data_IF_176597797198
#
_entry.id   IF_176597797198
#
_cell.length_a   1.000
_cell.length_b   1.000
_cell.length_c   1.000
_cell.angle_alpha   90.00
_cell.angle_beta   90.00
_cell.angle_gamma   90.00
#
_symmetry.space_group_name_H-M   'P 1'
#
loop_
_entity.id
_entity.type
_entity.pdbx_description
1 polymer ?
#
# COMPACT_ATOMS: atom_id res chain seq x y z
N UNK A 1 -33.64 22.00 -46.64
CA UNK A 1 -33.86 21.53 -45.01
C UNK A 1 -33.96 20.12 -44.23
N UNK A 2 -32.33 20.27 -44.00
CA UNK A 2 -32.04 18.76 -43.81
C UNK A 2 -32.96 18.28 -42.61
N UNK A 3 -33.66 17.38 -42.25
CA UNK A 3 -34.88 16.77 -41.25
C UNK A 3 -33.98 16.58 -40.10
N UNK A 4 -34.46 16.96 -38.95
CA UNK A 4 -34.04 16.79 -37.87
C UNK A 4 -34.49 15.02 -37.09
N UNK A 5 -33.34 14.76 -36.50
CA UNK A 5 -32.90 13.53 -36.24
C UNK A 5 -33.05 13.31 -35.04
N UNK A 6 -33.93 12.29 -34.51
CA UNK A 6 -34.03 12.35 -32.86
C UNK A 6 -33.41 10.89 -32.76
N UNK A 7 -32.25 10.77 -32.17
CA UNK A 7 -31.72 9.25 -31.41
C UNK A 7 -32.47 9.53 -29.61
N UNK A 8 -33.35 8.21 -29.87
CA UNK A 8 -33.28 8.62 -28.23
C UNK A 8 -32.49 7.59 -27.95
N UNK A 9 -31.84 8.41 -26.48
CA UNK A 9 -31.15 8.32 -25.82
C UNK A 9 -31.42 7.27 -24.90
N UNK A 10 -30.65 5.93 -24.85
CA UNK A 10 -31.14 5.48 -23.44
C UNK A 10 -31.92 5.77 -22.69
N UNK A 11 -32.44 5.38 -21.66
CA UNK A 11 -33.27 6.08 -20.57
C UNK A 11 -32.25 5.38 -19.32
N UNK A 12 -32.88 5.94 -18.45
CA UNK A 12 -31.91 5.20 -17.13
C UNK A 12 -31.69 3.91 -17.21
N UNK A 13 -30.46 3.40 -17.19
CA UNK A 13 -30.17 1.54 -16.59
C UNK A 13 -29.88 1.85 -15.73
N UNK A 14 -31.15 0.77 -15.27
CA UNK A 14 -31.30 0.12 -13.89
C UNK A 14 -29.75 -1.01 -14.24
N UNK A 15 -28.97 -1.23 -13.11
CA UNK A 15 -27.88 -1.92 -13.08
C UNK A 15 -28.42 -3.23 -12.06
N UNK A 16 -28.87 -4.40 -12.86
CA UNK A 16 -28.75 -5.57 -12.44
C UNK A 16 -27.49 -6.05 -12.25
N UNK A 17 -27.64 -6.37 -10.75
CA UNK A 17 -25.61 -7.30 -10.38
C UNK A 17 -26.12 -8.87 -10.71
N UNK A 18 -25.30 -9.29 -11.28
CA UNK A 18 -25.51 -10.87 -11.48
C UNK A 18 -24.30 -11.07 -10.09
N UNK A 19 -23.80 -10.27 -9.50
CA UNK A 19 -23.10 -10.79 -8.29
C UNK A 19 -23.45 -10.53 -6.90
N UNK A 20 -23.78 -11.43 -6.06
CA UNK A 20 -24.39 -11.28 -4.85
C UNK A 20 -23.68 -12.22 -3.69
N UNK A 21 -22.37 -11.56 -3.64
CA UNK A 21 -21.80 -12.12 -2.47
C UNK A 21 -21.35 -11.13 -1.50
N UNK A 22 -20.64 -11.60 -0.32
CA UNK A 22 -20.53 -10.74 1.46
C UNK A 22 -19.59 -9.83 1.04
N UNK A 23 -19.06 -9.68 -0.20
CA UNK A 23 -18.02 -8.84 0.30
C UNK A 23 -17.55 -8.79 -1.50
N UNK A 24 -17.90 -8.28 -2.10
CA UNK A 24 -17.53 -8.16 -3.83
C UNK A 24 -16.37 -6.73 -4.32
N UNK A 25 -15.22 -7.49 -4.53
CA UNK A 25 -14.67 -5.99 -4.68
C UNK A 25 -14.29 -5.90 -6.27
N UNK A 26 -14.89 -6.98 -6.66
CA UNK A 26 -14.91 -6.63 -8.65
C UNK A 26 -15.85 -6.75 -8.92
N UNK A 27 -16.36 -5.38 -9.27
CA UNK A 27 -17.63 -5.00 -9.36
C UNK A 27 -18.14 -4.48 -10.84
N UNK A 28 -16.81 -3.97 -11.40
CA UNK A 28 -17.38 -2.72 -12.72
C UNK A 28 -16.71 -3.83 -13.74
N UNK A 29 -17.91 -4.28 -14.96
CA UNK A 29 -17.25 -5.57 -15.83
C UNK A 29 -16.45 -4.55 -16.90
N UNK A 30 -16.20 -3.41 -17.28
CA UNK A 30 -15.43 -2.89 -18.30
C UNK A 30 -13.72 -2.91 -17.42
N UNK A 31 -13.41 -2.99 -16.56
CA UNK A 31 -12.25 -3.66 -15.82
C UNK A 31 -11.80 -5.51 -15.88
N UNK A 32 -12.69 -5.99 -16.40
CA UNK A 32 -12.78 -7.50 -16.34
C UNK A 32 -11.32 -8.17 -16.56
N UNK A 33 -10.75 -7.43 -17.74
CA UNK A 33 -9.72 -7.95 -18.32
C UNK A 33 -8.45 -7.25 -17.37
N UNK A 34 -8.41 -6.63 -16.81
CA UNK A 34 -7.20 -6.15 -15.76
C UNK A 34 -7.70 -6.48 -14.48
N UNK A 35 -8.69 -7.33 -14.12
CA UNK A 35 -8.99 -8.12 -13.24
C UNK A 35 -7.70 -9.31 -13.55
N UNK A 36 -8.31 -9.86 -14.79
CA UNK A 36 -7.67 -11.33 -15.00
C UNK A 36 -5.96 -10.77 -15.10
N UNK A 37 -5.76 -10.22 -15.79
CA UNK A 37 -4.14 -9.63 -15.93
C UNK A 37 -3.63 -9.90 -14.07
N UNK A 38 -4.14 -8.87 -13.48
CA UNK A 38 -3.96 -8.69 -12.03
C UNK A 38 -3.85 -10.45 -11.34
N UNK A 39 -4.66 -11.29 -11.51
CA UNK A 39 -4.96 -12.27 -11.14
C UNK A 39 -5.97 -13.44 -11.68
N UNK A 40 -5.35 -14.51 -11.70
CA UNK A 40 -5.88 -15.99 -12.76
C UNK A 40 -7.51 -16.18 -11.69
N UNK A 41 -7.95 -15.56 -12.86
CA UNK A 41 -9.55 -16.01 -12.17
C UNK A 41 -9.86 -16.61 -12.95
N UNK A 42 -10.70 -17.68 -12.28
CA UNK A 42 -11.17 -19.01 -12.95
C UNK A 42 -12.84 -18.44 -13.06
N UNK A 43 -13.58 -17.79 -11.83
CA UNK A 43 -14.74 -17.44 -11.83
C UNK A 43 -15.63 -19.00 -12.15
N UNK A 44 -17.04 -18.44 -12.23
CA UNK A 44 -18.20 -18.94 -13.25
C UNK A 44 -18.74 -18.59 -13.77
N UNK A 45 -19.71 -19.17 -14.71
CA UNK A 45 -20.40 -18.76 -16.09
C UNK A 45 -22.14 -18.39 -14.99
N UNK A 46 -22.56 -17.54 -15.41
CA UNK A 46 -23.64 -17.07 -14.47
C UNK A 46 -24.60 -16.25 -15.78
N UNK A 47 -25.83 -16.72 -16.18
CA UNK A 47 -26.54 -16.33 -17.31
C UNK A 47 -27.05 -14.69 -16.64
N UNK A 48 -27.11 -13.67 -17.72
CA UNK A 48 -27.27 -12.51 -17.34
C UNK A 48 -28.09 -11.98 -18.42
N UNK A 49 -29.07 -11.43 -18.00
CA UNK A 49 -30.12 -10.33 -19.45
C UNK A 49 -29.01 -9.23 -19.26
N UNK A 50 -28.65 -8.56 -20.62
CA UNK A 50 -28.27 -7.61 -20.77
C UNK A 50 -29.61 -6.58 -21.66
N UNK A 51 -30.74 -6.21 -21.74
CA UNK A 51 -31.54 -5.64 -22.13
C UNK A 51 -32.02 -6.35 -23.15
N UNK A 52 -33.27 -7.67 -22.75
CA UNK A 52 -33.61 -8.82 -23.16
C UNK A 52 -32.53 -9.39 -23.98
N UNK A 53 -31.21 -9.50 -24.20
CA UNK A 53 -30.18 -10.30 -24.85
C UNK A 53 -29.87 -11.57 -23.59
N UNK A 54 -30.35 -12.65 -23.51
CA UNK A 54 -29.30 -13.48 -22.51
C UNK A 54 -27.90 -13.69 -23.45
N UNK A 55 -26.80 -13.37 -21.68
CA UNK A 55 -25.63 -13.10 -21.83
C UNK A 55 -24.93 -14.26 -20.96
N UNK A 56 -23.73 -14.89 -21.42
CA UNK A 56 -23.03 -15.62 -19.85
C UNK A 56 -22.23 -15.18 -20.06
N UNK A 57 -22.35 -14.34 -18.51
CA UNK A 57 -21.31 -13.39 -17.75
C UNK A 57 -20.23 -14.08 -16.49
N UNK A 58 -18.86 -14.32 -16.85
CA UNK A 58 -17.80 -14.66 -15.58
C UNK A 58 -18.00 -13.94 -14.76
N UNK A 59 -18.31 -14.86 -13.57
CA UNK A 59 -18.95 -14.21 -12.22
C UNK A 59 -17.27 -14.58 -11.71
N UNK A 60 -16.29 -14.10 -10.68
CA UNK A 60 -14.93 -14.07 -10.01
C UNK A 60 -16.11 -14.96 -8.31
N UNK A 61 -15.58 -15.75 -7.66
CA UNK A 61 -15.71 -16.60 -6.59
C UNK A 61 -15.40 -15.70 -5.30
N UNK A 62 -15.80 -15.47 -4.41
CA UNK A 62 -15.84 -15.36 -2.99
C UNK A 62 -14.54 -15.17 -2.58
N UNK A 63 -13.27 -16.37 -2.64
CA UNK A 63 -12.19 -16.65 -2.47
C UNK A 63 -11.09 -15.97 -3.54
N UNK A 64 -11.86 -15.54 -4.61
CA UNK A 64 -10.73 -14.77 -6.04
C UNK A 64 -10.69 -13.10 -4.91
N UNK A 65 -12.33 -12.71 -5.00
CA UNK A 65 -12.64 -11.69 -4.63
C UNK A 65 -11.71 -10.69 -3.26
N UNK A 66 -11.60 -12.15 -2.23
CA UNK A 66 -10.94 -11.82 -1.47
C UNK A 66 -9.44 -11.78 -1.20
N UNK A 67 -8.83 -12.74 -2.72
CA UNK A 67 -7.31 -12.94 -3.16
C UNK A 67 -7.09 -11.25 -3.95
N UNK A 68 -7.77 -10.97 -4.47
CA UNK A 68 -7.54 -8.97 -5.13
C UNK A 68 -7.84 -8.20 -3.92
N UNK A 69 -8.66 -8.35 -2.85
CA UNK A 69 -8.72 -7.16 -2.03
C UNK A 69 -6.98 -7.61 -1.26
N UNK A 70 -6.65 -8.87 -0.88
CA UNK A 70 -5.22 -9.13 -0.23
C UNK A 70 -3.95 -8.70 -0.93
N UNK A 71 -4.39 -9.19 -2.46
CA UNK A 71 -3.01 -8.87 -3.35
C UNK A 71 -3.12 -7.72 -3.76
N UNK A 72 -4.24 -6.37 -4.70
CA UNK A 72 -4.12 -5.45 -5.34
C UNK A 72 -4.61 -4.52 -4.36
N UNK A 73 -5.79 -4.49 -3.49
CA UNK A 73 -6.16 -3.18 -2.69
C UNK A 73 -5.24 -3.01 -1.26
N UNK A 74 -4.99 -3.93 -0.25
CA UNK A 74 -4.28 -4.09 0.06
C UNK A 74 -2.56 -3.93 0.09
N UNK A 75 -2.13 -4.77 -0.78
CA UNK A 75 -0.47 -4.75 -1.01
C UNK A 75 0.03 -3.74 -1.71
N UNK A 76 -0.55 -4.23 -2.95
CA UNK A 76 -0.36 -2.78 -4.06
C UNK A 76 -0.73 -1.92 -3.96
N UNK A 77 -1.94 -1.57 -3.54
CA UNK A 77 -2.61 0.18 -3.68
C UNK A 77 -2.10 0.42 -1.92
N UNK A 78 -1.93 -0.02 -1.04
CA UNK A 78 -1.42 0.51 0.22
C UNK A 78 -0.05 0.23 0.86
N UNK A 79 0.00 -1.09 0.71
CA UNK A 79 1.31 -1.72 1.28
C UNK A 79 2.72 -0.85 0.66
N UNK A 80 2.56 -1.27 -0.64
CA UNK A 80 3.65 -1.07 -1.59
C UNK A 80 3.97 0.80 -1.02
N UNK A 81 3.19 1.71 -0.99
CA UNK A 81 3.72 3.20 -0.82
C UNK A 81 3.71 3.30 1.13
N UNK A 82 3.02 2.49 1.28
CA UNK A 82 3.79 2.51 2.89
C UNK A 82 4.93 2.41 3.13
N UNK A 83 5.79 1.28 2.19
CA UNK A 83 7.17 0.83 1.97
C UNK A 83 7.98 1.96 1.11
N UNK A 84 7.22 2.76 0.18
CA UNK A 84 7.97 3.87 -0.32
C UNK A 84 8.26 4.64 1.04
N UNK A 85 7.68 4.68 1.84
CA UNK A 85 8.14 5.92 3.05
C UNK A 85 8.91 5.53 4.03
N UNK A 86 9.14 4.03 4.20
CA UNK A 86 9.68 3.50 5.35
C UNK A 86 10.82 2.20 5.00
N UNK A 87 10.99 1.36 3.80
CA UNK A 87 11.84 0.90 3.39
C UNK A 87 12.65 1.36 2.20
N UNK A 88 11.79 1.82 0.98
CA UNK A 88 12.48 2.81 -0.07
C UNK A 88 11.18 2.31 -1.47
N UNK A 89 12.07 2.86 -2.33
CA UNK A 89 11.56 3.04 -3.59
C UNK A 89 12.38 2.31 -4.60
N UNK A 90 11.92 2.06 -5.61
CA UNK A 90 12.26 1.14 -6.97
C UNK A 90 12.92 2.46 -7.98
N UNK A 91 11.54 2.77 -8.20
CA UNK A 91 11.70 4.20 -9.01
C UNK A 91 10.20 4.98 -9.01
N UNK A 92 10.63 6.55 -9.37
CA UNK A 92 8.74 6.91 -9.00
C UNK A 92 7.67 6.46 -10.74
N UNK A 93 8.35 5.83 -11.57
CA UNK A 93 7.31 5.46 -12.54
C UNK A 93 6.04 4.60 -12.05
N UNK A 94 4.97 4.66 -12.40
CA UNK A 94 3.77 4.11 -12.66
C UNK A 94 3.66 3.14 -12.93
N UNK A 95 3.62 2.02 -12.26
CA UNK A 95 3.48 0.52 -11.84
C UNK A 95 2.07 0.13 -12.40
N UNK A 96 1.56 -1.07 -12.92
CA UNK A 96 0.21 -1.74 -13.06
C UNK A 96 0.52 -3.12 -12.35
N UNK A 97 1.75 -3.39 -11.55
CA UNK A 97 1.57 -4.51 -11.63
C UNK A 97 3.22 -5.25 -12.13
N UNK A 98 4.22 -4.67 -12.85
CA UNK A 98 5.25 -4.82 -13.37
C UNK A 98 6.23 -4.80 -12.63
N UNK A 99 7.34 -5.78 -12.72
CA UNK A 99 8.08 -5.78 -11.70
C UNK A 99 9.51 -4.50 -12.12
N UNK A 100 9.48 -4.15 -13.14
CA UNK A 100 10.30 -3.03 -13.22
C UNK A 100 9.77 -1.38 -13.23
N UNK A 101 8.61 -1.73 -12.44
CA UNK A 101 7.85 0.00 -12.34
C UNK A 101 7.33 -0.15 -10.73
N UNK A 102 7.04 0.71 -10.35
CA UNK A 102 6.64 1.19 -8.69
C UNK A 102 6.97 0.29 -8.04
N UNK A 103 7.76 -0.29 -7.88
CA UNK A 103 7.59 -1.69 -6.83
C UNK A 103 8.46 -0.70 -5.58
N UNK A 104 8.41 -0.84 -4.20
CA UNK A 104 9.52 -0.86 -3.10
C UNK A 104 10.62 -1.63 -2.93
N UNK A 105 11.28 -1.09 -2.61
CA UNK A 105 12.39 -1.75 -2.60
C UNK A 105 13.16 -1.33 -1.00
N UNK A 106 14.14 -2.06 -0.35
CA UNK A 106 14.66 -2.18 0.55
C UNK A 106 16.36 -1.93 0.62
N UNK A 107 17.18 -1.93 -0.49
CA UNK A 107 18.58 -1.61 -0.69
C UNK A 107 19.67 -2.70 -0.22
N UNK A 108 18.48 -4.02 0.59
CA UNK A 108 19.22 -5.21 1.01
C UNK A 108 19.28 -6.63 -0.22
N UNK A 109 20.23 -6.31 -0.85
CA UNK A 109 20.31 -7.08 -2.22
C UNK A 109 19.43 -9.09 -2.01
N UNK A 110 19.44 -9.54 -0.47
CA UNK A 110 19.24 -10.58 -0.07
C UNK A 110 17.34 -10.69 -0.63
N UNK A 111 16.83 -9.27 0.18
CA UNK A 111 15.34 -9.26 0.34
C UNK A 111 14.79 -8.43 -0.58
N UNK A 112 15.59 -7.47 -1.59
CA UNK A 112 15.04 -7.36 -2.60
C UNK A 112 15.06 -8.27 -4.11
N UNK A 113 16.13 -9.08 -4.19
CA UNK A 113 15.88 -10.62 -5.08
C UNK A 113 15.19 -11.08 -4.96
N UNK A 114 14.10 -11.33 -3.63
CA UNK A 114 13.47 -12.24 -2.99
C UNK A 114 11.97 -11.47 -3.59
N UNK A 115 12.08 -10.21 -3.39
CA UNK A 115 10.41 -9.22 -3.63
C UNK A 115 10.42 -9.06 -5.40
N UNK A 116 11.56 -8.57 -5.78
CA UNK A 116 11.25 -7.63 -6.99
C UNK A 116 11.55 -9.24 -8.46
N UNK A 117 13.20 -9.25 -8.37
CA UNK A 117 14.11 -10.51 -8.93
C UNK A 117 15.28 -10.03 -8.68
N UNK A 118 16.76 -10.30 -9.81
CA UNK A 118 17.61 -9.88 -9.29
C UNK A 118 17.72 -8.59 -9.95
N UNK A 119 18.03 -7.65 -9.03
CA UNK A 119 18.10 -6.44 -9.71
C UNK A 119 19.44 -5.85 -10.28
N UNK A 120 20.15 -7.24 -10.14
CA UNK A 120 21.44 -6.76 -11.18
C UNK A 120 21.69 -6.45 -12.17
N UNK A 121 20.43 -7.18 -13.03
CA UNK A 121 19.92 -7.12 -14.52
C UNK A 121 19.32 -6.34 -14.58
N UNK A 122 19.03 -4.97 -14.12
CA UNK A 122 17.60 -3.90 -14.65
C UNK A 122 18.79 -3.06 -14.95
N UNK A 123 18.03 -2.93 -16.15
CA UNK A 123 19.23 -1.12 -16.94
C UNK A 123 19.30 -0.59 -15.99
N UNK A 124 20.82 0.22 -16.09
CA UNK A 124 21.06 1.58 -15.40
C UNK A 124 19.75 2.52 -15.61
N UNK A 125 19.51 2.21 -17.19
CA UNK A 125 18.99 4.07 -17.07
C UNK A 125 17.51 4.27 -15.64
N UNK A 126 17.17 2.77 -15.69
CA UNK A 126 16.25 2.55 -14.05
C UNK A 126 16.50 2.53 -13.13
N UNK A 127 18.00 2.34 -13.06
CA UNK A 127 18.59 2.23 -11.51
C UNK A 127 18.93 3.56 -10.61
N UNK A 128 19.84 4.11 -11.78
CA UNK A 128 20.67 4.99 -11.66
C UNK A 128 20.53 6.45 -12.12
N UNK A 129 19.46 6.10 -13.49
CA UNK A 129 19.20 7.32 -14.39
C UNK A 129 17.96 7.78 -13.61
N UNK A 130 16.84 6.79 -13.03
CA UNK A 130 16.17 7.53 -12.12
C UNK A 130 16.25 8.17 -10.75
N UNK A 131 15.99 9.44 -10.82
CA UNK A 131 15.92 10.30 -9.37
C UNK A 131 15.22 9.64 -8.54
N UNK A 132 13.55 8.96 -8.35
CA UNK A 132 12.88 8.27 -7.43
C UNK A 132 13.28 7.25 -7.37
N UNK A 133 14.88 7.10 -7.52
CA UNK A 133 14.80 5.25 -7.15
C UNK A 133 15.70 5.87 -5.49
N UNK A 134 14.88 5.42 -4.09
CA UNK A 134 15.49 5.74 -3.22
C UNK A 134 15.48 4.92 -1.94
N UNK A 135 16.28 5.04 -1.41
CA UNK A 135 16.55 3.84 -0.23
C UNK A 135 16.96 3.51 0.68
N UNK A 136 16.24 3.02 1.92
CA UNK A 136 16.08 3.13 3.24
C UNK A 136 16.21 2.26 4.11
N UNK A 137 16.53 0.88 3.87
CA UNK A 137 17.62 -0.24 4.55
C UNK A 137 16.48 -0.70 6.00
N UNK A 138 15.10 -0.35 5.26
CA UNK A 138 13.85 -0.32 6.19
C UNK A 138 14.16 0.33 8.02
N UNK A 139 15.11 0.97 8.16
CA UNK A 139 15.15 1.42 9.48
C UNK A 139 14.35 2.77 10.02
N UNK A 140 13.34 3.34 8.77
CA UNK A 140 11.91 3.81 9.50
C UNK A 140 11.20 2.83 9.96
N UNK A 141 11.09 1.80 9.58
CA UNK A 141 10.36 1.06 9.75
C UNK A 141 10.48 -0.07 10.66
N UNK A 142 11.66 -0.27 10.61
CA UNK A 142 12.49 -1.23 11.90
C UNK A 142 12.20 -0.73 13.30
N UNK A 143 12.32 1.03 13.10
CA UNK A 143 11.89 1.77 14.58
C UNK A 143 10.76 1.96 14.75
N UNK A 144 9.91 2.15 13.77
CA UNK A 144 8.58 1.99 14.19
C UNK A 144 8.01 0.91 14.50
N UNK A 145 8.35 -0.60 13.97
CA UNK A 145 7.67 -1.90 15.18
C UNK A 145 8.24 -1.93 16.07
N UNK A 146 9.42 -1.56 16.57
CA UNK A 146 10.32 -1.61 17.94
C UNK A 146 9.24 -0.45 18.87
N UNK A 147 9.07 0.86 18.42
CA UNK A 147 7.83 1.73 19.27
C UNK A 147 6.50 1.27 19.60
N UNK A 148 5.79 0.57 18.31
CA UNK A 148 4.72 -0.01 18.48
C UNK A 148 4.60 -1.15 19.05
N UNK A 149 5.72 -2.26 19.21
CA UNK A 149 5.76 -3.32 20.60
C UNK A 149 5.90 -2.87 22.01
N UNK A 150 7.17 -1.97 21.73
CA UNK A 150 7.29 -0.80 23.11
C UNK A 150 6.05 -0.16 23.83
N UNK A 151 5.19 0.05 22.86
CA UNK A 151 3.82 0.66 23.42
C UNK A 151 2.79 0.02 24.28
N UNK A 152 2.83 -0.96 23.39
CA UNK A 152 1.45 -2.54 23.98
C UNK A 152 1.99 -2.72 25.00
N UNK A 153 3.66 -3.20 25.13
CA UNK A 153 4.65 -3.68 26.26
C UNK A 153 4.24 -2.82 27.76
N UNK A 154 3.91 -1.04 27.23
CA UNK A 154 4.49 -0.24 28.83
C UNK A 154 3.26 -0.71 29.82
N UNK A 155 2.73 -1.76 29.76
CA UNK A 155 1.36 -1.67 30.38
C UNK A 155 -0.25 -1.13 29.99
N UNK A 156 -0.95 -0.58 30.82
CA UNK A 156 -2.17 -0.45 30.59
C UNK A 156 -2.84 1.17 30.00
N UNK A 157 -1.41 1.93 30.56
CA UNK A 157 -1.64 3.26 29.86
C UNK A 157 -0.91 2.78 28.25
N UNK A 158 0.25 2.62 28.02
CA UNK A 158 0.38 2.04 26.97
C UNK A 158 -0.31 1.33 25.71
N UNK A 159 -0.99 0.22 26.33
CA UNK A 159 -1.95 -0.39 25.58
C UNK A 159 -3.54 0.89 25.10
N UNK A 160 -3.72 1.66 25.87
CA UNK A 160 -4.93 2.53 25.77
C UNK A 160 -4.40 3.53 24.81
N UNK A 161 -2.94 4.13 24.98
CA UNK A 161 -2.36 5.39 23.61
C UNK A 161 -2.19 4.55 22.32
N UNK A 162 -1.84 3.07 22.08
CA UNK A 162 -1.49 2.27 21.03
C UNK A 162 -3.19 2.08 20.77
N UNK A 163 -3.80 1.80 20.69
CA UNK A 163 -5.40 1.46 20.36
C UNK A 163 -5.40 3.00 20.02
N UNK A 164 -5.08 4.14 20.41
CA UNK A 164 -5.57 5.41 20.05
C UNK A 164 -5.19 5.96 18.76
N UNK A 165 -3.52 5.09 18.48
CA UNK A 165 -2.75 5.61 17.37
C UNK A 165 -3.28 4.27 16.62
N UNK A 166 -3.36 3.82 16.87
CA UNK A 166 -4.02 2.44 15.85
C UNK A 166 -5.07 2.53 15.08
N UNK A 167 -6.08 3.04 15.89
CA UNK A 167 -7.60 3.54 15.27
C UNK A 167 -7.30 4.67 14.39
N UNK A 168 -6.24 5.58 14.75
CA UNK A 168 -6.08 6.58 13.62
C UNK A 168 -5.08 6.15 12.61
N UNK A 169 -4.10 5.25 12.59
CA UNK A 169 -3.80 4.65 11.43
C UNK A 169 -4.56 3.69 10.76
N UNK A 170 -5.16 2.96 11.14
CA UNK A 170 -6.73 2.33 10.10
C UNK A 170 -7.58 2.78 9.83
N UNK A 171 -8.31 3.93 10.66
CA UNK A 171 -9.06 4.51 9.92
C UNK A 171 -8.16 5.72 8.61
N UNK A 172 -7.56 5.94 8.93
CA UNK A 172 -7.02 7.22 7.56
C UNK A 172 -6.18 6.35 6.65
N UNK A 173 -5.96 4.56 6.73
CA UNK A 173 -5.14 4.11 5.61
C UNK A 173 -5.41 2.79 5.42
N UNK A 174 -6.26 1.78 6.15
CA UNK A 174 -6.76 0.65 5.76
C UNK A 174 -8.28 0.73 5.33
N UNK A 175 -9.23 1.43 6.35
CA UNK A 175 -10.14 1.69 5.77
C UNK A 175 -10.54 2.50 4.67
N UNK A 176 -9.77 3.29 4.30
CA UNK A 176 -10.15 3.86 3.08
C UNK A 176 -9.74 3.43 1.83
N UNK A 177 -9.08 2.41 2.13
CA UNK A 177 -8.64 1.03 0.92
C UNK A 177 -10.36 0.41 0.80
N UNK A 178 -10.35 -0.07 2.15
CA UNK A 178 -11.74 -0.66 2.58
C UNK A 178 -13.13 -0.13 1.43
N UNK A 179 -12.77 1.48 1.87
CA UNK A 179 -13.99 1.96 1.39
C UNK A 179 -14.44 2.54 -0.08
N UNK A 180 -13.03 2.88 -0.28
CA UNK A 180 -12.62 3.54 -1.90
C UNK A 180 -12.83 2.56 -3.50
N UNK A 181 -12.56 0.72 -2.46
CA UNK A 181 -12.85 0.06 -3.54
C UNK A 181 -12.16 -0.26 -4.39
N UNK A 182 -11.21 0.51 -4.68
CA UNK A 182 -10.16 0.68 -5.89
C UNK A 182 -10.17 -0.34 -6.86
N UNK A 183 -10.50 -0.24 -8.44
CA UNK A 183 -10.20 -1.21 -9.79
C UNK A 183 -9.08 -1.02 -10.11
N UNK A 184 -8.61 -1.80 -10.78
CA UNK A 184 -6.97 -1.74 -11.41
C UNK A 184 -6.94 -1.20 -12.37
N UNK A 185 -5.67 -0.60 -12.56
CA UNK A 185 -5.08 0.18 -13.87
C UNK A 185 -5.59 1.67 -13.88
N UNK A 186 -5.73 1.99 -12.49
CA UNK A 186 -6.15 3.31 -12.73
C UNK A 186 -5.27 4.37 -13.17
N UNK A 187 -5.62 5.59 -13.98
CA UNK A 187 -5.17 6.47 -14.72
C UNK A 187 -4.22 7.24 -13.90
N UNK A 188 -4.95 7.27 -12.48
CA UNK A 188 -3.67 8.11 -11.34
C UNK A 188 -3.98 7.16 -10.06
N UNK A 189 -3.16 6.81 -9.55
CA UNK A 189 -2.88 6.08 -8.09
C UNK A 189 -3.00 7.31 -7.00
N UNK A 190 -3.71 7.34 -6.28
CA UNK A 190 -4.10 8.36 -5.02
C UNK A 190 -3.90 8.03 -3.53
N UNK A 191 -2.17 7.72 -3.84
CA UNK A 191 -1.15 7.72 -2.90
C UNK A 191 -1.19 8.81 -1.55
N UNK A 192 -1.77 10.18 -1.74
CA UNK A 192 -1.83 11.29 -0.72
C UNK A 192 -3.32 10.67 -0.01
N UNK A 193 -3.80 10.13 -0.47
CA UNK A 193 -4.95 9.93 0.16
C UNK A 193 -4.72 8.77 1.76
N UNK A 194 -3.59 8.15 1.70
CA UNK A 194 -3.10 7.35 3.17
C UNK A 194 -1.67 8.20 3.54
N UNK A 195 -1.54 9.59 3.57
CA UNK A 195 -0.89 10.21 3.58
C UNK A 195 -1.20 10.17 5.62
N UNK A 196 -2.08 10.85 5.86
CA UNK A 196 -2.27 10.97 6.95
C UNK A 196 -2.00 9.25 8.13
N UNK A 197 -1.96 8.03 7.80
CA UNK A 197 -1.66 6.84 8.17
C UNK A 197 -0.25 6.95 8.20
N UNK A 198 0.28 7.08 7.65
CA UNK A 198 2.15 7.58 7.43
C UNK A 198 2.67 8.18 8.47
N UNK A 199 1.66 9.93 8.64
CA UNK A 199 1.92 10.44 9.81
C UNK A 199 1.63 9.94 11.19
N UNK A 200 0.69 8.93 10.87
CA UNK A 200 0.33 8.07 12.29
C UNK A 200 1.33 6.60 12.73
N UNK A 201 1.95 6.03 11.53
CA UNK A 201 3.13 5.36 11.58
C UNK A 201 4.34 6.07 12.20
N UNK A 202 4.71 7.55 11.98
CA UNK A 202 5.72 8.12 12.18
C UNK A 202 5.60 8.36 13.90
N UNK A 203 4.57 8.67 14.37
CA UNK A 203 4.53 8.52 15.87
C UNK A 203 4.70 7.37 16.41
N UNK A 204 5.01 6.01 15.85
CA UNK A 204 5.77 4.77 16.44
C UNK A 204 7.23 4.64 16.38
N UNK A 205 7.62 5.95 15.40
CA UNK A 205 9.19 5.91 14.98
C UNK A 205 9.62 6.40 16.12
N UNK A 206 9.06 7.82 16.69
CA UNK A 206 9.18 8.59 17.78
C UNK A 206 9.21 7.81 19.05
N UNK A 207 8.10 6.63 18.96
CA UNK A 207 8.33 6.28 20.01
C UNK A 207 9.23 4.73 20.08
N UNK A 208 9.75 4.53 19.11
CA UNK A 208 10.25 3.48 18.80
C UNK A 208 11.93 4.12 19.76
N UNK A 209 12.27 5.15 19.53
CA UNK A 209 13.38 6.33 19.87
C UNK A 209 13.47 5.85 21.62
N UNK A 210 12.38 5.96 22.45
CA UNK A 210 11.93 6.29 23.58
C UNK A 210 12.08 4.85 23.92
N UNK A 211 11.82 3.57 23.00
CA UNK A 211 11.41 2.29 23.67
C UNK A 211 13.18 2.06 23.62
N UNK A 212 13.73 2.18 22.65
CA UNK A 212 15.36 1.53 22.51
C UNK A 212 16.26 2.42 23.93
N UNK A 213 15.88 3.61 24.00
CA UNK A 213 16.55 4.35 25.29
C UNK A 213 16.48 3.59 26.31
N UNK A 214 14.45 3.40 26.54
CA UNK A 214 14.62 2.39 27.80
C UNK A 214 14.86 1.09 28.24
N UNK A 215 15.17 0.05 26.74
CA UNK A 215 15.51 -1.06 26.83
C UNK A 215 16.87 -0.79 27.05
N UNK A 216 18.16 -0.16 26.44
CA UNK A 216 19.48 0.38 27.07
C UNK A 216 19.54 0.33 28.14
N UNK A 217 18.73 1.61 28.55
CA UNK A 217 18.63 1.96 30.12
C UNK A 217 18.37 0.91 30.97
N UNK A 218 17.45 -0.31 30.78
CA UNK A 218 17.45 -1.33 31.27
C UNK A 218 18.43 -2.31 31.68
N UNK A 219 18.74 -2.55 30.50
CA UNK A 219 19.91 -3.47 30.45
C UNK A 219 21.63 -3.11 30.57
N UNK A 220 22.18 -2.00 30.18
CA UNK A 220 23.35 -1.31 30.34
C UNK A 220 23.26 -0.54 32.08
N UNK A 221 21.87 -0.05 32.56
CA UNK A 221 22.15 0.63 33.84
C UNK A 221 22.89 2.23 33.47
N UNK A 222 23.07 2.66 32.58
CA UNK A 222 23.27 3.69 32.68
C UNK A 222 22.04 4.88 32.55
N UNK A 223 22.18 6.05 33.50
CA UNK A 223 21.13 6.77 33.61
C UNK A 223 20.92 7.22 31.96
N UNK A 224 21.44 8.52 32.02
CA UNK A 224 21.27 9.62 30.69
C UNK A 224 22.14 9.78 29.71
N UNK A 225 23.14 8.89 29.38
CA UNK A 225 23.83 8.87 28.50
C UNK A 225 23.29 7.71 27.42
N UNK A 226 22.64 6.76 27.05
CA UNK A 226 21.77 6.41 26.32
C UNK A 226 20.69 7.12 25.61
N UNK A 227 20.06 8.11 26.77
CA UNK A 227 18.94 9.09 25.91
C UNK A 227 19.39 9.87 24.80
N UNK A 228 20.80 10.73 25.07
CA UNK A 228 21.52 11.99 24.30
C UNK A 228 21.87 10.23 22.90
N UNK A 229 22.02 9.45 23.15
CA UNK A 229 23.02 8.30 22.09
C UNK A 229 22.12 8.54 21.20
N UNK A 230 21.51 7.16 21.71
CA UNK A 230 20.09 7.17 20.87
C UNK A 230 19.46 7.86 20.15
N UNK A 231 18.93 9.39 20.69
CA UNK A 231 18.39 10.21 20.14
C UNK A 231 19.37 10.73 18.70
N UNK A 232 20.37 10.71 19.38
CA UNK A 232 21.42 11.25 18.25
C UNK A 232 21.58 9.91 17.01
N UNK A 233 21.60 8.94 17.45
CA UNK A 233 22.34 8.01 16.57
C UNK A 233 20.86 8.17 15.30
N UNK A 234 19.71 7.83 15.72
CA UNK A 234 18.27 8.37 15.57
C UNK A 234 17.96 9.45 14.05
N UNK A 235 18.91 10.28 14.99
CA UNK A 235 18.88 11.39 13.87
C UNK A 235 19.89 10.82 12.42
N UNK A 236 20.46 10.04 12.50
CA UNK A 236 21.07 9.57 11.21
C UNK A 236 19.80 8.82 10.06
N UNK A 237 18.60 8.74 10.53
CA UNK A 237 17.48 8.18 10.09
C UNK A 237 17.24 9.15 9.00
N UNK A 238 16.18 10.66 9.76
CA UNK A 238 15.85 11.15 9.16
C UNK A 238 16.93 11.85 8.27
N UNK A 239 18.02 11.97 8.14
CA UNK A 239 19.01 12.55 7.75
C UNK A 239 19.53 11.74 6.40
N UNK A 240 19.35 10.45 6.14
CA UNK A 240 19.94 9.59 5.29
C UNK A 240 18.50 9.48 4.25
N UNK A 241 17.27 9.95 4.86
CA UNK A 241 16.06 9.98 4.05
C UNK A 241 15.95 11.08 3.25
N UNK A 242 16.47 12.04 4.17
CA UNK A 242 16.61 13.60 3.16
C UNK A 242 17.42 13.45 2.22
N UNK A 243 18.92 13.09 2.51
CA UNK A 243 20.18 12.72 1.36
C UNK A 243 19.40 11.94 0.21
N UNK A 244 18.42 11.12 0.58
CA UNK A 244 18.03 10.02 -0.77
C UNK A 244 17.35 10.81 -1.34
N UNK A 245 16.15 11.54 -0.62
CA UNK A 245 15.09 12.17 -1.32
C UNK A 245 15.37 13.62 -1.93
N UNK A 246 16.36 14.01 -2.01
CA UNK A 246 16.74 15.53 -2.01
C UNK A 246 16.45 16.28 -3.38
N UNK A 247 16.85 15.09 -4.46
CA UNK A 247 17.33 15.58 -5.95
C UNK A 247 15.79 14.51 -6.82
N UNK A 248 15.04 14.38 -6.03
CA UNK A 248 13.92 13.47 -6.10
C UNK A 248 12.64 14.40 -7.04
#
# INVERSE_FOLDING_TARGET
EEKDIYIEMPGRMDYEYAQNMFFPRMYHSSYANDYKRWMDIKGHDVPYDQCGEPIMVNVPTQRENMKFFFSYQMNFMYWRYFMWNFAGRQNDIQGNGEIEHGNWMTGIPFIDNLLISNQEMMPQELKEGNKGHNVYYCLPLLLGIIGLLWQGYRGQKGVRQFWVVFFLFFMTGVAVVLYLNQTPSQPRERDYAYAASFYAFAIWIGMGVAGITRLLQHYCKMKELPAALVSLISLFVPVQMAGQTWDD
#
